data_IF_371471580976
#
_entry.id   IF_371471580976
#
_cell.length_a   1.000
_cell.length_b   1.000
_cell.length_c   1.000
_cell.angle_alpha   90.00
_cell.angle_beta   90.00
_cell.angle_gamma   90.00
#
_symmetry.space_group_name_H-M   'P 1'
#
loop_
_entity.id
_entity.type
_entity.pdbx_description
1 polymer ?
#
# COMPACT_ATOMS: atom_id res chain seq x y z
N UNK A 1 -6.46 -2.32 12.06
CA UNK A 1 -6.89 -3.06 11.20
C UNK A 1 -6.22 -3.77 10.38
N UNK A 2 -6.31 -4.92 9.66
CA UNK A 2 -5.64 -5.78 9.11
C UNK A 2 -6.25 -5.74 7.59
N UNK A 3 -5.58 -5.31 6.06
CA UNK A 3 -6.19 -5.13 4.75
C UNK A 3 -5.34 -5.80 3.44
N UNK A 4 -5.87 -6.61 3.22
CA UNK A 4 -5.60 -6.91 1.69
C UNK A 4 -5.58 -6.00 0.59
N UNK A 5 -4.45 -5.91 -0.13
CA UNK A 5 -4.18 -5.49 -1.67
C UNK A 5 -4.06 -6.24 -2.40
N UNK A 6 -4.18 -5.93 -4.16
CA UNK A 6 -3.74 -6.67 -4.65
C UNK A 6 -4.34 -6.55 -6.33
N UNK A 7 -3.29 -5.10 -7.02
CA UNK A 7 -3.74 -4.44 -8.35
C UNK A 7 -4.16 -5.55 -9.28
N UNK A 8 -4.06 -6.73 -9.12
CA UNK A 8 -4.12 -7.68 -10.22
C UNK A 8 -6.16 -7.99 -10.21
N UNK A 9 -6.95 -8.05 -8.93
CA UNK A 9 -8.22 -8.36 -8.96
C UNK A 9 -8.81 -6.94 -8.94
N UNK A 10 -10.10 -7.39 -9.42
CA UNK A 10 -11.81 -6.05 -9.84
C UNK A 10 -11.97 -5.61 -8.16
N UNK A 11 -11.58 -5.87 -6.82
CA UNK A 11 -11.32 -5.27 -6.01
C UNK A 11 -12.39 -6.19 -5.18
N UNK A 12 -12.71 -5.40 -4.37
CA UNK A 12 -13.30 -5.98 -3.14
C UNK A 12 -13.27 -5.68 -1.73
N UNK A 13 -13.52 -6.30 -0.55
CA UNK A 13 -13.67 -5.54 0.63
C UNK A 13 -12.27 -5.13 1.49
N UNK A 14 -11.38 -5.43 1.13
CA UNK A 14 -9.86 -5.50 1.99
C UNK A 14 -9.85 -6.89 2.94
N UNK A 15 -10.39 -8.06 2.78
CA UNK A 15 -10.09 -9.11 3.76
C UNK A 15 -9.11 -9.63 2.80
N UNK A 16 -8.18 -10.86 3.11
CA UNK A 16 -7.61 -11.62 2.19
C UNK A 16 -7.95 -12.51 0.99
N UNK A 17 -9.99 -13.00 1.08
CA UNK A 17 -10.50 -13.61 0.19
C UNK A 17 -10.58 -12.57 -0.73
N UNK A 18 -11.50 -11.52 -0.17
CA UNK A 18 -11.37 -10.46 -1.27
C UNK A 18 -10.77 -9.31 -1.23
N UNK A 19 -9.63 -9.10 -1.66
CA UNK A 19 -8.33 -7.99 -1.98
C UNK A 19 -8.88 -6.67 -2.08
N UNK A 20 -8.55 -5.77 -1.56
CA UNK A 20 -8.88 -4.38 -2.35
C UNK A 20 -7.80 -4.48 -3.48
N UNK A 21 -8.43 -3.78 -4.50
CA UNK A 21 -8.09 -3.46 -5.73
C UNK A 21 -6.67 -2.21 -5.42
N UNK A 22 -6.92 -1.00 -4.75
CA UNK A 22 -6.50 0.32 -4.67
C UNK A 22 -5.99 0.20 -3.32
N UNK A 23 -4.28 0.83 -3.40
CA UNK A 23 -3.42 0.24 -2.18
C UNK A 23 -4.25 1.98 -1.60
N UNK A 24 -4.40 3.11 -2.03
CA UNK A 24 -5.22 4.47 -2.17
C UNK A 24 -6.02 4.17 -1.28
N UNK A 25 -7.05 3.41 -1.69
CA UNK A 25 -8.17 2.88 -0.98
C UNK A 25 -7.70 2.38 0.20
N UNK A 26 -7.47 1.39 0.93
CA UNK A 26 -6.67 1.16 2.02
C UNK A 26 -6.30 2.35 2.75
N UNK A 27 -5.80 2.98 2.27
CA UNK A 27 -5.30 4.16 3.29
C UNK A 27 -6.35 5.04 3.58
N UNK A 28 -7.06 5.27 2.89
CA UNK A 28 -8.29 6.16 3.49
C UNK A 28 -8.90 5.40 4.74
N UNK A 29 -8.87 4.12 5.34
CA UNK A 29 -9.42 3.92 6.72
C UNK A 29 -8.88 4.27 7.74
N UNK A 30 -9.79 4.85 8.72
CA UNK A 30 -9.13 5.38 10.16
C UNK A 30 -8.82 4.09 10.42
N UNK A 31 -7.63 4.87 11.55
CA UNK A 31 -6.36 4.12 12.39
C UNK A 31 -5.70 3.48 12.14
N UNK A 32 -5.10 3.02 13.04
CA UNK A 32 -3.58 1.98 12.55
C UNK A 32 -3.72 0.97 11.56
N UNK A 33 -3.38 0.97 10.32
CA UNK A 33 -3.58 0.13 9.44
C UNK A 33 -2.19 -0.86 8.87
N UNK A 34 -2.79 -2.21 9.25
CA UNK A 34 -1.70 -2.99 8.13
C UNK A 34 -2.26 -3.57 7.01
N UNK A 35 -1.74 -3.24 6.39
CA UNK A 35 -1.98 -3.64 4.84
C UNK A 35 -1.13 -4.51 4.03
N UNK A 36 -1.25 -5.81 3.17
CA UNK A 36 -0.54 -6.49 2.58
C UNK A 36 -0.75 -6.61 1.57
N UNK A 37 0.38 -6.12 0.51
CA UNK A 37 0.15 -6.23 -0.53
C UNK A 37 0.78 -7.26 -1.23
N UNK A 38 -0.67 -7.76 -2.16
CA UNK A 38 0.13 -8.94 -3.16
C UNK A 38 1.25 -8.58 -4.49
N UNK A 39 2.00 -9.37 -4.62
CA UNK A 39 3.20 -8.83 -5.66
C UNK A 39 2.32 -8.48 -6.97
N UNK A 40 3.34 -6.91 -7.47
CA UNK A 40 2.26 -5.78 -8.36
C UNK A 40 2.96 -4.69 -8.43
N UNK A 41 2.56 -3.63 -8.94
CA UNK A 41 3.35 -2.72 -8.99
C UNK A 41 2.07 -1.89 -8.88
N UNK A 42 1.98 -0.75 -7.99
CA UNK A 42 1.34 -0.10 -7.02
C UNK A 42 1.31 1.86 -7.31
N UNK A 43 1.01 2.35 -7.98
CA UNK A 43 1.06 3.84 -8.75
C UNK A 43 0.59 4.37 -7.53
N UNK A 44 1.15 5.51 -7.02
CA UNK A 44 0.94 6.72 -5.96
C UNK A 44 1.11 8.01 -6.72
N UNK A 45 1.29 9.06 -5.49
CA UNK A 45 1.70 9.19 -4.66
C UNK A 45 1.20 8.48 -3.46
N UNK A 46 1.54 8.06 -2.29
CA UNK A 46 0.86 7.35 -1.24
C UNK A 46 1.11 8.10 0.22
N UNK A 47 0.18 8.94 0.83
CA UNK A 47 -0.01 9.30 1.94
C UNK A 47 -0.07 8.05 3.10
N UNK A 48 0.64 7.81 4.17
CA UNK A 48 0.82 6.28 4.79
C UNK A 48 -0.16 7.74 6.42
N UNK A 49 -0.66 7.46 6.91
CA UNK A 49 -1.24 7.69 8.12
C UNK A 49 -0.70 7.33 9.55
N UNK A 50 -0.71 8.18 10.29
CA UNK A 50 0.54 7.26 11.28
C UNK A 50 -0.14 6.12 12.04
N UNK A 51 1.01 5.20 12.69
CA UNK A 51 0.84 4.29 12.63
C UNK A 51 0.75 3.23 11.93
N UNK A 52 0.51 3.56 10.18
CA UNK A 52 0.46 2.41 8.82
C UNK A 52 1.22 1.66 8.98
N UNK A 53 1.61 0.91 8.28
CA UNK A 53 2.22 -0.85 8.34
C UNK A 53 2.15 -0.93 6.83
N UNK A 54 3.02 -0.84 5.92
CA UNK A 54 2.46 -2.01 4.19
C UNK A 54 4.03 -2.83 4.61
N UNK A 55 3.34 -4.35 4.42
CA UNK A 55 4.08 -5.45 4.02
C UNK A 55 3.36 -6.09 2.80
N UNK A 56 4.75 -5.61 1.78
CA UNK A 56 5.15 -6.35 0.74
C UNK A 56 5.20 -8.00 0.48
N UNK A 57 4.88 -8.64 -0.49
CA UNK A 57 4.84 -9.89 -0.65
C UNK A 57 6.63 -10.23 -1.05
N UNK A 58 7.53 -9.59 -0.95
CA UNK A 58 8.95 -9.16 -1.22
C UNK A 58 9.25 -8.31 -2.35
N UNK A 59 9.99 -8.02 -3.09
CA UNK A 59 11.00 -7.36 -4.25
C UNK A 59 9.89 -7.09 -5.07
N UNK A 60 9.03 -8.32 -5.69
CA UNK A 60 7.72 -8.05 -6.46
C UNK A 60 6.45 -7.30 -6.06
N UNK A 61 6.67 -6.99 -5.00
CA UNK A 61 5.74 -5.54 -4.53
C UNK A 61 6.31 -4.51 -4.68
N UNK A 62 5.88 -3.85 -5.76
CA UNK A 62 7.04 -2.46 -5.98
C UNK A 62 5.90 -1.30 -5.74
N UNK A 63 6.01 -0.15 -5.07
CA UNK A 63 5.46 0.96 -4.81
C UNK A 63 6.21 2.20 -6.07
N UNK A 64 5.52 2.35 -6.63
CA UNK A 64 5.70 3.54 -7.56
C UNK A 64 5.33 5.37 -7.85
N UNK A 65 5.73 6.01 -8.63
CA UNK A 65 4.94 7.12 -8.87
C UNK A 65 5.69 7.21 -9.99
N UNK A 66 4.21 7.97 -10.84
CA UNK A 66 4.51 8.51 -12.27
C UNK A 66 4.60 10.22 -12.10
N UNK A 67 6.11 10.10 -12.46
CA UNK A 67 6.60 11.60 -13.10
C UNK A 67 7.65 12.10 -11.95
N UNK A 68 8.00 13.23 -11.98
CA UNK A 68 9.00 14.25 -11.21
C UNK A 68 8.15 14.53 -9.84
N UNK A 69 7.58 13.65 -9.33
CA UNK A 69 6.70 14.60 -7.99
C UNK A 69 7.11 14.12 -6.52
N UNK A 70 6.55 14.82 -5.59
CA UNK A 70 6.99 14.60 -4.03
C UNK A 70 7.63 12.45 -3.82
N UNK A 71 7.84 11.91 -2.90
CA UNK A 71 8.40 10.96 -3.02
C UNK A 71 7.08 10.10 -3.22
N UNK A 72 7.17 8.60 -3.41
CA UNK A 72 6.47 7.49 -4.21
C UNK A 72 5.50 6.92 -2.63
N UNK A 73 6.34 7.53 -1.28
CA UNK A 73 5.47 7.48 -0.18
C UNK A 73 5.96 7.78 0.98
N UNK A 74 4.87 9.09 1.32
CA UNK A 74 4.59 10.43 2.61
C UNK A 74 4.61 9.83 3.53
N UNK A 75 4.86 9.98 4.69
CA UNK A 75 4.03 9.62 5.68
C UNK A 75 3.98 10.77 6.68
N UNK A 76 2.58 10.43 7.14
CA UNK A 76 2.43 11.33 8.58
C UNK A 76 2.35 11.18 9.86
N UNK A 77 3.33 10.51 10.32
CA UNK A 77 4.30 10.15 11.28
C UNK A 77 4.63 8.83 11.44
N UNK A 78 4.53 8.30 12.34
CA UNK A 78 5.46 6.80 12.14
C UNK A 78 4.55 5.58 11.25
N UNK A 79 5.59 5.14 10.20
CA UNK A 79 4.93 4.18 9.63
C UNK A 79 6.10 3.43 9.01
N UNK A 80 5.91 2.07 8.81
CA UNK A 80 6.99 1.03 8.69
C UNK A 80 6.28 0.66 6.81
N UNK A 81 7.61 -0.29 6.22
CA UNK A 81 7.78 -0.69 5.07
C UNK A 81 8.42 -1.79 5.33
N UNK A 82 7.82 -2.79 4.83
CA UNK A 82 8.10 -4.57 5.03
C UNK A 82 8.14 -5.42 3.73
N UNK A 83 9.10 -5.91 3.78
CA UNK A 83 9.27 -6.72 2.25
C UNK A 83 8.51 -6.09 0.77
N UNK A 84 8.87 -5.07 0.69
CA UNK A 84 8.21 -4.47 -0.65
C UNK A 84 9.62 -3.42 -0.60
N UNK A 85 9.39 -3.06 -2.35
CA UNK A 85 10.16 -2.14 -2.94
C UNK A 85 9.71 -1.03 -3.72
N UNK A 86 10.20 0.21 -2.94
CA UNK A 86 10.20 1.64 -3.88
C UNK A 86 10.78 2.05 -4.70
N UNK A 87 10.29 2.48 -6.03
CA UNK A 87 11.08 3.03 -7.30
C UNK A 87 10.33 4.10 -7.41
N UNK A 88 11.21 5.16 -7.38
CA UNK A 88 10.86 6.76 -7.31
C UNK A 88 11.41 7.26 -8.36
#
# INVERSE_FOLDING_TARGET
>A
MELWVDGAVTGGDGTRERPLRSLSEALTRPGSLLVHLAPGRYEGPFLLPEGASLVGAGPTSVLTVAGAGPGVVETQGEASLEALMVEG
#
